data_IF_211264055623
#
_entry.id   IF_211264055623
#
_cell.length_a   1.000
_cell.length_b   1.000
_cell.length_c   1.000
_cell.angle_alpha   90.00
_cell.angle_beta   90.00
_cell.angle_gamma   90.00
#
_symmetry.space_group_name_H-M   'P 1'
#
loop_
_entity.id
_entity.type
_entity.pdbx_description
1 polymer ?
#
# COMPACT_ATOMS: atom_id res chain seq x y z
N UNK A 1 -2.72 -32.36 12.10
CA UNK A 1 -2.30 -31.56 13.45
C UNK A 1 -2.74 -30.20 12.96
N UNK A 2 -3.92 -29.11 13.58
CA UNK A 2 -4.03 -27.61 12.71
C UNK A 2 -2.95 -26.98 13.00
N UNK A 3 -2.45 -26.67 12.15
CA UNK A 3 -1.09 -25.17 12.02
C UNK A 3 -1.78 -24.00 12.31
N UNK A 4 -1.87 -23.90 13.87
CA UNK A 4 -1.97 -22.62 14.29
C UNK A 4 -1.12 -21.41 13.39
N UNK A 5 -2.17 -20.58 12.54
CA UNK A 5 -1.82 -19.49 11.60
C UNK A 5 -0.47 -18.88 11.98
N UNK A 6 0.73 -18.95 11.62
CA UNK A 6 1.71 -17.91 11.55
C UNK A 6 1.59 -17.17 11.17
N UNK A 7 1.02 -15.36 11.51
CA UNK A 7 0.74 -14.48 10.70
C UNK A 7 2.30 -13.38 11.07
N UNK A 8 2.44 -12.31 9.88
CA UNK A 8 3.17 -11.37 10.08
C UNK A 8 2.25 -9.89 9.39
N UNK A 9 2.78 -8.59 10.17
CA UNK A 9 1.76 -7.96 9.97
C UNK A 9 3.48 -6.90 9.02
N UNK A 10 3.42 -6.33 7.71
CA UNK A 10 4.04 -5.76 7.54
C UNK A 10 3.30 -3.58 6.78
N UNK A 11 3.99 -2.67 7.32
CA UNK A 11 3.26 -1.52 6.77
C UNK A 11 4.12 -1.74 5.35
N UNK A 12 3.03 -1.55 4.24
CA UNK A 12 3.71 -0.69 3.04
C UNK A 12 2.78 0.22 2.76
N UNK A 13 3.99 1.21 1.74
CA UNK A 13 2.99 2.51 0.87
C UNK A 13 1.65 1.62 0.38
N UNK A 14 0.48 2.24 0.05
CA UNK A 14 -0.65 2.35 -1.18
C UNK A 14 -0.42 2.30 -1.89
N UNK A 15 -0.51 2.04 -3.28
CA UNK A 15 -0.94 1.96 -4.59
C UNK A 15 -0.07 1.42 -5.35
N UNK A 16 1.25 0.97 -4.55
CA UNK A 16 2.22 0.31 -5.16
C UNK A 16 2.47 -1.17 -5.27
N UNK A 17 2.98 -2.18 -6.28
CA UNK A 17 3.10 -3.14 -6.56
C UNK A 17 4.11 -3.95 -5.78
N UNK A 18 4.18 -5.01 -5.29
CA UNK A 18 4.93 -6.01 -4.47
C UNK A 18 4.48 -7.21 -5.06
N UNK A 19 6.18 -7.97 -4.85
CA UNK A 19 6.91 -9.26 -5.40
C UNK A 19 6.94 -10.13 -3.81
N UNK A 20 5.75 -10.49 -3.33
CA UNK A 20 5.91 -11.52 -2.63
C UNK A 20 6.52 -12.95 -2.66
N UNK A 21 7.12 -13.20 -1.78
CA UNK A 21 8.14 -14.96 -2.06
C UNK A 21 7.60 -15.31 -0.09
N UNK A 22 7.73 -16.25 -0.12
CA UNK A 22 7.58 -17.37 1.22
C UNK A 22 8.53 -18.29 1.05
N UNK A 23 9.90 -18.41 2.20
CA UNK A 23 10.49 -19.40 2.15
C UNK A 23 10.13 -19.90 3.69
N UNK A 24 10.42 -21.22 3.17
CA UNK A 24 10.08 -22.36 4.16
C UNK A 24 12.32 -22.75 4.68
N UNK A 25 12.87 -22.24 5.26
CA UNK A 25 14.39 -22.83 5.94
C UNK A 25 14.22 -23.77 6.86
N UNK A 26 15.32 -25.09 6.84
CA UNK A 26 15.50 -26.45 8.04
C UNK A 26 16.59 -26.68 7.29
N UNK A 27 17.59 -26.61 8.64
CA UNK A 27 18.74 -27.13 8.82
C UNK A 27 20.00 -26.42 7.62
N UNK A 28 20.04 -25.54 7.31
CA UNK A 28 20.85 -24.77 6.26
C UNK A 28 20.11 -25.09 4.80
N UNK A 29 18.84 -25.81 4.38
CA UNK A 29 18.21 -25.49 3.14
C UNK A 29 17.13 -24.50 3.49
N UNK A 30 17.07 -23.56 2.52
CA UNK A 30 16.16 -23.13 2.01
C UNK A 30 14.95 -23.31 0.28
N UNK A 31 13.68 -23.18 0.71
CA UNK A 31 12.77 -23.45 -0.33
C UNK A 31 12.09 -22.07 -0.36
N UNK A 32 11.78 -21.52 -1.83
CA UNK A 32 11.10 -20.18 -1.90
C UNK A 32 10.19 -20.81 -2.74
N UNK A 33 8.55 -19.95 -2.32
CA UNK A 33 7.90 -20.43 -3.36
C UNK A 33 7.81 -19.43 -4.68
N UNK A 34 7.41 -19.68 -5.59
CA UNK A 34 7.28 -18.71 -7.37
C UNK A 34 6.76 -17.25 -6.66
N UNK A 35 7.37 -16.35 -7.07
CA UNK A 35 6.54 -15.06 -6.23
C UNK A 35 5.43 -14.58 -6.87
N UNK A 36 5.09 -13.98 -6.25
CA UNK A 36 3.44 -13.54 -5.82
C UNK A 36 3.20 -12.47 -6.42
N UNK A 37 2.66 -11.28 -7.34
CA UNK A 37 2.62 -9.92 -7.33
C UNK A 37 0.79 -9.52 -7.06
N UNK A 38 1.22 -8.96 -6.16
CA UNK A 38 -0.05 -8.04 -5.35
C UNK A 38 0.05 -6.85 -5.39
N UNK A 39 -1.24 -5.99 -5.55
CA UNK A 39 -1.15 -4.83 -6.06
C UNK A 39 -1.60 -4.11 -4.94
N UNK A 40 -1.34 -2.61 -3.79
CA UNK A 40 -1.98 -2.13 -3.20
C UNK A 40 -3.22 -0.63 -4.20
N UNK A 41 -4.39 -0.92 -3.42
CA UNK A 41 -5.29 0.29 -3.69
C UNK A 41 -4.39 1.31 -3.56
N UNK A 42 -4.89 2.84 -4.01
CA UNK A 42 -4.04 3.97 -3.65
C UNK A 42 -4.98 4.49 -2.18
N UNK A 43 -4.11 5.18 -1.37
CA UNK A 43 -5.03 5.93 -0.20
C UNK A 43 -6.09 7.02 -0.83
N UNK A 44 -7.03 7.13 -0.19
CA UNK A 44 -7.53 8.65 -0.63
C UNK A 44 -6.93 9.59 0.06
N UNK A 45 -6.99 10.40 -0.37
CA UNK A 45 -6.69 11.91 0.27
C UNK A 45 -7.02 12.62 0.67
N UNK A 46 -6.17 12.98 2.09
CA UNK A 46 -5.93 12.87 3.31
C UNK A 46 -6.31 14.70 3.44
N UNK A 47 -7.05 15.46 4.80
CA UNK A 47 -6.58 16.70 4.92
C UNK A 47 -7.14 17.69 4.20
N UNK A 48 -8.45 17.25 3.29
CA UNK A 48 -9.00 18.44 2.08
C UNK A 48 -9.46 19.66 2.88
N UNK A 49 -8.65 21.18 2.23
CA UNK A 49 -9.06 22.27 2.18
C UNK A 49 -9.24 23.03 1.50
N UNK A 50 -10.06 24.16 1.63
CA UNK A 50 -10.39 25.05 0.50
C UNK A 50 -9.62 26.10 1.21
N UNK A 51 -8.98 26.80 0.57
CA UNK A 51 -8.09 28.28 0.62
C UNK A 51 -8.11 29.09 -0.10
N UNK A 52 -8.24 30.65 -0.47
CA UNK A 52 -8.34 31.24 -1.24
C UNK A 52 -9.70 31.56 -1.95
N UNK A 53 -10.45 31.11 -1.51
CA UNK A 53 -12.07 31.44 -1.99
C UNK A 53 -12.29 32.91 -2.17
N UNK A 54 -12.60 32.87 -3.42
CA UNK A 54 -13.45 33.97 -4.17
C UNK A 54 -14.99 33.94 -4.69
N UNK A 55 -15.35 35.22 -4.83
CA UNK A 55 -17.28 34.48 -5.42
C UNK A 55 -17.00 33.48 -6.59
N UNK A 56 -15.64 33.59 -7.18
CA UNK A 56 -15.76 32.59 -8.65
C UNK A 56 -14.30 31.62 -8.64
N UNK A 57 -14.25 31.22 -7.74
CA UNK A 57 -12.94 30.08 -7.67
C UNK A 57 -12.48 29.87 -6.23
N UNK A 58 -12.21 28.81 -5.96
CA UNK A 58 -11.49 28.37 -4.84
C UNK A 58 -10.39 27.62 -5.29
N UNK A 59 -8.95 27.46 -4.18
CA UNK A 59 -8.02 26.45 -4.27
C UNK A 59 -7.92 25.78 -3.28
N UNK A 60 -8.17 24.24 -3.76
CA UNK A 60 -8.05 22.92 -3.09
C UNK A 60 -6.74 22.63 -2.53
N UNK A 61 -6.22 22.11 -1.48
CA UNK A 61 -5.09 21.57 -0.91
C UNK A 61 -5.50 20.36 -0.27
N UNK A 62 -4.48 19.28 -0.30
CA UNK A 62 -4.42 18.23 0.15
C UNK A 62 -3.23 17.71 0.71
N UNK A 63 -3.42 16.40 1.15
CA UNK A 63 -2.16 15.68 1.44
C UNK A 63 -2.34 14.23 0.86
N UNK A 64 -1.33 13.78 0.54
CA UNK A 64 -1.19 12.47 -0.44
C UNK A 64 -0.45 11.63 0.64
N UNK A 65 -1.01 10.32 0.26
CA UNK A 65 -0.46 9.32 1.23
C UNK A 65 0.05 7.72 -0.68
N UNK A 66 1.41 7.44 -0.11
CA UNK A 66 1.50 6.05 -0.95
C UNK A 66 1.73 6.82 -2.70
N UNK A 67 1.09 6.08 -3.38
CA UNK A 67 1.22 5.93 -4.57
C UNK A 67 0.01 6.33 -5.43
N UNK A 68 0.19 7.63 -5.95
CA UNK A 68 -1.05 7.83 -6.65
C UNK A 68 -0.78 8.36 -8.14
N UNK A 69 -1.29 8.02 -9.51
CA UNK A 69 -0.98 8.49 -10.64
C UNK A 69 -2.03 10.05 -10.90
N UNK A 70 -3.26 9.79 -10.54
CA UNK A 70 -4.40 11.42 -11.01
C UNK A 70 -4.96 11.19 -9.64
N UNK A 71 -6.04 12.34 -10.06
CA UNK A 71 -7.35 12.32 -9.06
C UNK A 71 -8.29 12.82 -10.40
N UNK A 72 -9.64 12.23 -9.84
CA UNK A 72 -10.74 12.66 -10.71
C UNK A 72 -12.10 13.54 -10.13
#
# INVERSE_FOLDING_TARGET
>A
VPRNGMGASLTLPPGDIYNLTVSACTEGQRNSSVPNIIKLEPAPPRSLYAVNATHSSVTLLWSEEGVVDFYQ
#
